data_IF_053777574893
#
_entry.id   IF_053777574893
#
_cell.length_a   1.000
_cell.length_b   1.000
_cell.length_c   1.000
_cell.angle_alpha   90.00
_cell.angle_beta   90.00
_cell.angle_gamma   90.00
#
_symmetry.space_group_name_H-M   'P 1'
#
loop_
_entity.id
_entity.type
_entity.pdbx_description
1 polymer ?
#
# COMPACT_ATOMS: atom_id res chain seq x y z
N UNK A 1 37.82 10.66 27.44
CA UNK A 1 37.47 9.93 26.47
C UNK A 1 36.37 8.93 26.47
N UNK A 2 36.51 8.36 27.57
CA UNK A 2 35.28 7.87 28.24
C UNK A 2 33.25 8.61 28.17
N UNK A 3 33.50 9.48 28.45
CA UNK A 3 31.81 10.19 29.11
C UNK A 3 31.80 10.35 27.43
N UNK A 4 32.17 10.88 26.29
CA UNK A 4 31.88 11.22 24.86
C UNK A 4 31.10 9.95 24.32
N UNK A 5 31.76 8.98 24.54
CA UNK A 5 31.65 7.67 23.73
C UNK A 5 29.78 7.40 24.71
N UNK A 6 29.73 7.64 26.21
CA UNK A 6 28.45 7.13 26.70
C UNK A 6 27.50 7.92 26.22
N UNK A 7 27.56 9.67 26.20
CA UNK A 7 26.54 10.01 25.97
C UNK A 7 25.97 9.85 24.12
N UNK A 8 27.01 9.29 23.61
CA UNK A 8 26.94 8.98 22.08
C UNK A 8 25.71 8.21 21.70
N UNK A 9 26.14 6.38 22.99
CA UNK A 9 25.39 5.79 22.54
C UNK A 9 23.93 6.02 23.11
N UNK A 10 23.92 6.94 24.61
CA UNK A 10 22.26 6.96 24.63
C UNK A 10 21.62 8.00 24.15
N UNK A 11 22.38 9.11 22.90
CA UNK A 11 21.34 9.54 21.91
C UNK A 11 20.90 8.76 21.21
N UNK A 12 21.68 7.63 20.44
CA UNK A 12 21.47 6.75 19.50
C UNK A 12 20.35 5.83 19.89
N UNK A 13 20.49 5.33 21.61
CA UNK A 13 19.42 4.19 21.73
C UNK A 13 18.06 5.29 22.33
N UNK A 14 18.06 6.61 22.58
CA UNK A 14 17.00 7.70 22.61
C UNK A 14 16.33 7.96 20.73
N UNK A 15 16.94 7.73 19.77
CA UNK A 15 16.83 8.07 18.31
C UNK A 15 16.15 6.50 17.80
N UNK A 16 16.73 5.81 18.48
CA UNK A 16 16.05 4.30 17.71
C UNK A 16 14.47 4.10 18.23
N UNK A 17 14.71 4.53 19.47
CA UNK A 17 13.06 4.37 20.29
C UNK A 17 12.27 5.06 19.90
N UNK A 18 12.49 6.45 19.84
CA UNK A 18 11.76 7.47 18.77
C UNK A 18 11.35 7.16 17.47
N UNK A 19 12.15 6.50 16.79
CA UNK A 19 12.48 5.82 15.79
C UNK A 19 10.78 5.31 15.19
N UNK A 20 11.80 3.64 16.34
CA UNK A 20 10.57 2.39 16.43
C UNK A 20 9.31 3.12 16.73
N UNK A 21 9.12 3.80 17.71
CA UNK A 21 8.01 4.46 18.39
C UNK A 21 6.91 4.86 17.15
N UNK A 22 7.76 5.69 16.47
CA UNK A 22 7.05 6.76 15.06
C UNK A 22 6.46 5.35 14.42
N UNK A 23 7.27 4.81 14.10
CA UNK A 23 6.75 3.60 12.98
C UNK A 23 5.96 2.78 13.70
N UNK A 24 5.51 2.34 14.92
CA UNK A 24 4.27 1.33 15.36
C UNK A 24 3.37 2.59 15.07
N UNK A 25 3.21 4.00 15.32
CA UNK A 25 2.27 4.61 15.24
C UNK A 25 1.51 4.74 13.83
N UNK A 26 2.76 4.76 12.96
CA UNK A 26 2.23 4.54 11.38
C UNK A 26 1.25 3.47 10.95
N UNK A 27 2.35 1.88 11.84
CA UNK A 27 1.54 1.00 11.07
C UNK A 27 0.02 1.07 11.48
N UNK A 28 -0.25 1.07 12.43
CA UNK A 28 -1.89 1.61 13.09
C UNK A 28 -2.63 2.55 12.68
N UNK A 29 -2.01 3.98 12.02
CA UNK A 29 -2.76 4.87 11.56
C UNK A 29 -3.02 3.81 10.06
N UNK A 30 -1.86 3.52 9.28
CA UNK A 30 -1.95 3.12 7.99
C UNK A 30 -3.56 1.48 7.88
N UNK A 31 -3.33 1.07 9.00
CA UNK A 31 -4.48 0.22 9.03
C UNK A 31 -5.51 0.41 9.09
N UNK A 32 -5.92 1.88 10.30
CA UNK A 32 -7.36 2.39 10.44
C UNK A 32 -7.57 3.15 9.07
N UNK A 33 -6.60 4.06 8.59
CA UNK A 33 -6.68 4.74 7.29
C UNK A 33 -7.73 3.68 6.35
N UNK A 34 -6.88 2.72 5.79
CA UNK A 34 -7.50 1.80 5.14
C UNK A 34 -8.73 0.77 5.61
N UNK A 35 -9.06 0.67 6.56
CA UNK A 35 -10.48 0.00 7.25
C UNK A 35 -11.66 1.29 6.56
N UNK A 36 -11.03 2.63 7.61
CA UNK A 36 -12.27 3.39 7.45
C UNK A 36 -12.33 4.72 6.73
N UNK A 37 -11.16 4.78 5.89
CA UNK A 37 -10.93 6.25 5.35
C UNK A 37 -10.00 7.10 5.95
N UNK A 38 -10.03 7.97 5.55
CA UNK A 38 -8.70 9.12 6.39
C UNK A 38 -9.91 10.17 7.20
N UNK A 39 -10.95 10.34 7.16
CA UNK A 39 -12.08 10.68 7.74
C UNK A 39 -12.31 9.83 8.90
N UNK A 40 -12.25 8.82 9.02
CA UNK A 40 -12.41 7.98 9.73
C UNK A 40 -11.49 8.16 11.14
N UNK A 41 -10.49 8.79 11.01
CA UNK A 41 -9.09 8.67 12.05
C UNK A 41 -9.41 9.26 13.14
N UNK A 42 -9.25 8.45 14.52
CA UNK A 42 -9.04 9.03 15.58
C UNK A 42 -7.68 8.90 16.49
N UNK A 43 -6.76 9.79 16.36
CA UNK A 43 -5.48 9.83 16.89
C UNK A 43 -5.58 9.17 18.33
N UNK A 44 -6.25 9.17 19.16
CA UNK A 44 -6.43 8.94 20.55
C UNK A 44 -6.46 7.58 20.02
N UNK A 45 -7.18 6.94 19.63
CA UNK A 45 -7.30 5.58 19.10
C UNK A 45 -6.29 4.73 18.70
N UNK A 46 -5.63 5.74 17.60
CA UNK A 46 -4.20 5.03 16.81
C UNK A 46 -3.08 5.39 18.10
N UNK A 47 -2.88 6.45 19.07
CA UNK A 47 -1.52 6.04 19.99
C UNK A 47 -1.85 4.90 20.96
N UNK A 48 -3.23 5.31 21.32
CA UNK A 48 -3.61 3.72 22.48
C UNK A 48 -3.29 1.75 21.98
N UNK A 49 -3.53 2.22 20.59
CA UNK A 49 -3.09 1.04 20.41
C UNK A 49 -1.64 0.82 20.16
N UNK A 50 -0.85 2.01 19.72
CA UNK A 50 0.45 1.83 19.59
C UNK A 50 1.36 2.07 21.03
N UNK A 51 0.20 1.74 22.08
CA UNK A 51 1.03 1.83 23.42
C UNK A 51 1.28 3.05 24.07
N UNK A 52 0.43 4.05 23.82
CA UNK A 52 1.30 5.49 23.66
C UNK A 52 0.14 6.23 24.04
N UNK A 53 0.43 7.26 25.18
CA UNK A 53 -0.89 8.30 25.47
C UNK A 53 -1.05 9.29 24.39
N UNK A 54 -1.97 9.80 24.27
CA UNK A 54 -2.51 10.95 23.83
C UNK A 54 -1.74 12.34 23.45
N UNK A 55 -0.86 12.66 24.77
CA UNK A 55 -0.05 12.95 24.43
C UNK A 55 1.43 13.44 24.07
N UNK A 56 1.61 12.08 23.58
CA UNK A 56 2.59 11.78 23.30
C UNK A 56 2.48 12.07 21.69
N UNK A 57 1.55 12.21 21.35
CA UNK A 57 1.66 12.64 20.09
C UNK A 57 2.45 13.05 18.90
N UNK A 58 2.16 15.10 19.91
CA UNK A 58 2.64 15.90 19.44
C UNK A 58 4.81 16.00 19.71
N UNK A 59 5.24 14.97 20.03
CA UNK A 59 6.37 14.71 19.61
C UNK A 59 6.73 14.08 18.33
N UNK A 60 5.90 13.31 17.52
CA UNK A 60 6.23 12.28 16.65
C UNK A 60 5.74 12.96 15.27
N UNK A 61 4.01 13.82 15.68
CA UNK A 61 3.68 14.12 14.51
C UNK A 61 3.47 15.37 14.56
N UNK A 62 3.67 16.73 13.69
CA UNK A 62 2.78 18.19 13.84
C UNK A 62 1.71 18.16 13.82
N UNK A 63 1.00 17.24 13.04
CA UNK A 63 -0.76 17.68 12.96
C UNK A 63 -1.00 16.15 12.72
N UNK A 64 -2.80 15.97 12.98
CA UNK A 64 -3.18 14.62 12.39
C UNK A 64 -2.83 14.84 10.18
N UNK A 65 -3.05 15.98 9.77
CA UNK A 65 -2.68 15.78 8.36
C UNK A 65 -1.24 14.93 8.26
N UNK A 66 -0.20 15.36 8.74
CA UNK A 66 0.47 15.25 8.64
C UNK A 66 0.98 13.88 9.02
N UNK A 67 0.38 12.58 9.90
CA UNK A 67 0.21 11.78 10.22
C UNK A 67 -0.47 11.15 8.99
N UNK A 68 -1.56 11.28 8.59
CA UNK A 68 -2.41 10.48 7.39
C UNK A 68 -1.08 10.69 6.30
N UNK A 69 -0.78 11.40 5.70
CA UNK A 69 0.44 11.90 4.79
C UNK A 69 1.29 10.51 5.07
N UNK A 70 2.29 10.51 6.35
CA UNK A 70 2.98 9.36 6.70
C UNK A 70 2.38 8.37 6.71
N UNK A 71 1.32 7.73 6.93
CA UNK A 71 0.75 6.66 6.73
C UNK A 71 0.32 6.17 6.01
N UNK A 72 -0.03 7.02 4.68
CA UNK A 72 0.02 7.37 3.09
C UNK A 72 0.87 6.42 2.55
N UNK A 73 2.26 7.09 2.74
CA UNK A 73 3.68 6.79 2.40
C UNK A 73 3.97 5.13 2.96
N UNK A 74 3.85 5.14 4.17
CA UNK A 74 3.84 3.42 5.10
C UNK A 74 3.24 2.79 4.26
N UNK A 75 1.73 3.04 3.68
CA UNK A 75 1.24 2.04 3.13
C UNK A 75 1.60 1.44 1.79
N UNK A 76 2.22 2.67 0.88
CA UNK A 76 2.40 2.00 -0.34
C UNK A 76 4.20 1.22 -0.19
N UNK A 77 4.92 1.50 0.85
CA UNK A 77 6.13 0.90 1.23
C UNK A 77 6.06 -0.64 1.11
N UNK A 78 4.64 -0.28 1.96
CA UNK A 78 4.15 -1.67 2.20
C UNK A 78 3.66 -2.91 1.38
N UNK A 79 2.94 -2.06 0.05
CA UNK A 79 2.57 -2.70 -0.82
C UNK A 79 3.76 -2.53 -1.85
N UNK A 80 4.70 -1.81 -2.29
CA UNK A 80 6.22 -1.78 -3.39
C UNK A 80 7.03 -3.02 -2.80
N UNK A 81 7.12 -3.35 -1.45
CA UNK A 81 7.96 -4.44 -0.84
C UNK A 81 7.04 -5.86 -1.34
N UNK A 82 5.59 -5.73 -0.97
CA UNK A 82 5.11 -7.01 -0.79
C UNK A 82 5.57 -7.26 -3.10
N UNK A 83 5.23 -6.17 -3.82
CA UNK A 83 5.57 -6.57 -5.13
C UNK A 83 6.77 -7.14 -5.26
N UNK A 84 7.63 -6.63 -4.97
CA UNK A 84 9.33 -6.71 -5.18
C UNK A 84 9.80 -7.99 -4.81
N UNK A 85 8.93 -8.51 -3.44
CA UNK A 85 8.80 -10.10 -2.39
C UNK A 85 8.20 -10.81 -3.79
N UNK A 86 7.10 -10.43 -4.21
CA UNK A 86 6.13 -11.59 -5.11
C UNK A 86 7.25 -11.59 -6.17
N UNK A 87 7.70 -10.70 -6.94
CA UNK A 87 8.85 -10.40 -8.30
C UNK A 87 9.96 -10.75 -8.13
N UNK A 88 10.83 -10.75 -6.80
CA UNK A 88 12.00 -11.41 -6.63
C UNK A 88 12.25 -13.06 -6.86
N UNK A 89 11.50 -13.65 -6.41
CA UNK A 89 11.48 -15.46 -6.79
C UNK A 89 11.03 -16.14 -7.85
N UNK A 90 11.96 -16.79 -8.56
CA UNK A 90 11.43 -17.63 -9.76
C UNK A 90 11.48 -17.26 -11.33
N UNK A 91 10.75 -17.76 -11.61
CA UNK A 91 10.15 -17.72 -13.15
C UNK A 91 9.59 -15.92 -13.14
N UNK A 92 10.36 -15.40 -13.94
CA UNK A 92 9.36 -13.69 -13.61
C UNK A 92 8.15 -13.28 -13.85
N UNK A 93 7.73 -14.85 -14.63
CA UNK A 93 6.24 -14.79 -15.56
C UNK A 93 5.25 -14.89 -14.49
N UNK A 94 5.96 -16.64 -13.69
CA UNK A 94 5.05 -16.90 -12.15
C UNK A 94 5.02 -15.88 -11.36
N UNK A 95 5.69 -15.31 -11.42
CA UNK A 95 6.04 -14.37 -10.33
C UNK A 95 4.94 -13.17 -10.34
N UNK A 96 4.69 -12.68 -11.78
CA UNK A 96 3.27 -11.56 -12.12
C UNK A 96 2.55 -12.04 -12.36
N UNK A 97 2.04 -13.38 -12.42
CA UNK A 97 0.92 -14.18 -12.33
C UNK A 97 0.30 -14.17 -11.02
N UNK A 98 1.38 -14.58 -10.00
CA UNK A 98 1.51 -14.70 -8.56
C UNK A 98 1.28 -13.53 -8.14
N UNK A 99 1.24 -12.15 -8.45
CA UNK A 99 1.09 -11.03 -7.97
C UNK A 99 -0.64 -10.61 -8.72
N UNK A 100 -0.92 -10.70 -10.21
CA UNK A 100 -1.76 -10.49 -10.27
C UNK A 100 -3.35 -11.42 -9.41
N UNK A 101 -2.81 -12.81 -8.94
CA UNK A 101 -3.64 -13.61 -8.37
C UNK A 101 -3.91 -13.07 -7.22
N UNK A 102 -2.92 -13.00 -6.45
CA UNK A 102 -2.70 -12.57 -4.96
C UNK A 102 -4.00 -10.90 -4.88
N UNK A 103 -3.53 -9.91 -6.22
CA UNK A 103 -4.40 -8.70 -5.98
C UNK A 103 -6.00 -8.55 -6.59
N UNK A 104 -6.28 -9.73 -7.28
CA UNK A 104 -7.18 -9.71 -7.95
C UNK A 104 -7.99 -11.33 -6.95
N UNK A 105 -7.64 -10.99 -5.68
CA UNK A 105 -8.36 -12.65 -4.70
C UNK A 105 -9.46 -11.77 -4.09
N UNK A 106 -10.32 -13.12 -3.58
CA UNK A 106 -11.32 -12.47 -2.41
C UNK A 106 -10.01 -12.15 -1.18
N UNK A 107 -9.20 -12.93 -0.75
CA UNK A 107 -8.22 -12.54 0.22
C UNK A 107 -8.35 -10.96 0.58
N UNK A 108 -7.67 -10.39 -1.07
CA UNK A 108 -7.04 -9.41 -1.01
C UNK A 108 -8.18 -8.59 -0.83
N UNK A 109 -9.24 -8.87 -1.56
CA UNK A 109 -10.27 -7.98 -1.48
C UNK A 109 -11.14 -8.01 0.21
N UNK A 110 -11.07 -8.68 0.80
CA UNK A 110 -12.20 -8.56 2.61
C UNK A 110 -11.08 -8.51 3.12
N UNK A 111 -9.62 -8.41 3.16
CA UNK A 111 -8.59 -8.20 3.98
C UNK A 111 -8.18 -6.49 3.85
N UNK A 112 -9.20 -5.46 4.12
CA UNK A 112 -8.83 -3.93 3.58
C UNK A 112 -7.68 -3.74 4.26
N UNK A 113 -7.82 -3.86 5.73
CA UNK A 113 -6.49 -2.99 6.12
C UNK A 113 -5.14 -3.26 6.12
N UNK A 114 -4.87 -4.36 5.33
CA UNK A 114 -3.40 -4.99 4.11
C UNK A 114 -3.62 -4.52 3.18
N UNK A 115 -4.58 -4.65 2.94
CA UNK A 115 -4.37 -4.45 1.04
C UNK A 115 -3.35 -3.18 0.65
N UNK A 116 -3.73 -3.28 -0.98
CA UNK A 116 -3.64 -1.79 -1.27
C UNK A 116 -4.48 -0.62 -1.33
N UNK A 117 -3.44 0.19 -0.97
CA UNK A 117 -4.47 1.55 -0.08
C UNK A 117 -5.45 2.47 -1.67
N UNK A 118 -4.60 2.03 -2.40
CA UNK A 118 -5.36 2.28 -3.92
C UNK A 118 -7.02 1.98 -4.16
N UNK A 119 -7.18 1.08 -3.81
CA UNK A 119 -8.94 1.02 -4.00
C UNK A 119 -9.68 1.17 -2.50
N UNK A 120 -8.85 1.68 -1.44
CA UNK A 120 -9.58 2.08 -0.03
C UNK A 120 -9.41 3.30 0.29
N UNK A 121 -8.66 4.26 -1.06
CA UNK A 121 -8.43 5.38 -0.63
C UNK A 121 -8.76 6.43 -2.16
N UNK A 122 -8.89 5.99 -3.20
CA UNK A 122 -9.05 7.07 -4.57
C UNK A 122 -10.30 7.59 -4.75
N UNK A 123 -11.64 7.45 -3.90
CA UNK A 123 -12.67 7.65 -3.84
C UNK A 123 -12.70 9.44 -2.77
N UNK A 124 -11.91 9.12 -1.47
CA UNK A 124 -11.46 10.30 -0.37
C UNK A 124 -10.25 11.43 -0.72
N UNK A 125 -9.53 11.12 -1.61
CA UNK A 125 -7.97 11.66 -1.70
C UNK A 125 -8.47 13.21 -2.08
N UNK A 126 -9.43 13.45 -3.19
CA UNK A 126 -10.10 15.20 -3.22
C UNK A 126 -10.38 15.90 -2.35
N UNK A 127 -10.85 15.47 -0.94
CA UNK A 127 -10.89 16.25 0.17
C UNK A 127 -9.57 16.03 0.99
N UNK A 128 -8.73 15.45 0.72
CA UNK A 128 -6.63 15.60 1.49
C UNK A 128 -6.17 16.60 1.26
N UNK A 129 -5.72 16.43 2.73
CA UNK A 129 -4.16 18.02 1.86
C UNK A 129 -3.66 17.54 1.18
N UNK A 130 -2.95 18.90 0.46
CA UNK A 130 -2.10 18.32 -0.34
C UNK A 130 -0.79 17.20 0.10
N UNK A 131 -0.14 17.31 0.99
CA UNK A 131 1.11 16.63 1.24
C UNK A 131 0.62 15.08 0.85
N UNK A 132 -0.96 14.62 1.74
CA UNK A 132 -1.30 13.39 1.61
C UNK A 132 -1.60 12.99 0.14
N UNK A 133 -2.01 14.25 -0.92
CA UNK A 133 -2.56 13.34 -2.19
C UNK A 133 -1.18 13.76 -2.72
N UNK A 134 -0.01 14.45 -2.80
CA UNK A 134 1.05 14.41 -3.48
C UNK A 134 1.61 12.89 -2.93
N UNK A 135 1.79 12.32 -1.57
CA UNK A 135 2.50 10.92 -1.15
C UNK A 135 1.73 9.96 -1.77
N UNK A 136 0.23 10.11 -1.94
CA UNK A 136 -0.66 9.12 -2.67
C UNK A 136 -0.44 9.20 -4.36
N UNK A 137 0.33 10.15 -5.05
CA UNK A 137 0.43 10.77 -6.43
C UNK A 137 1.47 9.73 -6.56
N UNK A 138 2.46 9.70 -5.83
CA UNK A 138 4.19 9.32 -5.82
C UNK A 138 3.59 7.96 -5.58
N UNK A 139 3.21 7.51 -4.64
CA UNK A 139 2.45 5.78 -4.32
C UNK A 139 1.87 5.02 -5.67
N UNK A 140 1.03 5.77 -6.16
CA UNK A 140 0.71 5.50 -7.92
C UNK A 140 1.45 5.12 -9.13
N UNK A 141 2.43 6.19 -8.88
CA UNK A 141 3.71 6.25 -9.99
C UNK A 141 4.89 5.11 -9.55
N UNK A 142 4.70 4.81 -8.56
CA UNK A 142 5.96 3.94 -7.73
C UNK A 142 5.77 2.26 -8.23
N UNK A 143 4.48 2.13 -8.00
CA UNK A 143 3.67 1.15 -8.24
C UNK A 143 3.07 0.90 -9.89
N UNK A 144 3.11 1.78 -10.82
CA UNK A 144 3.00 1.64 -11.86
C UNK A 144 4.15 1.33 -12.60
N UNK A 145 5.51 2.22 -12.08
CA UNK A 145 6.53 1.72 -12.73
C UNK A 145 7.32 0.65 -12.25
N UNK A 146 6.96 -0.50 -11.36
CA UNK A 146 7.18 -1.72 -10.88
C UNK A 146 6.40 -2.88 -11.88
N UNK A 147 5.05 -2.42 -12.19
CA UNK A 147 4.52 -2.90 -13.17
C UNK A 147 5.03 -3.22 -14.61
N UNK A 148 5.44 -1.91 -15.20
CA UNK A 148 5.72 -1.46 -16.27
C UNK A 148 7.33 -2.28 -16.47
N UNK A 149 8.20 -2.18 -14.90
CA UNK A 149 9.38 -2.62 -15.48
C UNK A 149 9.35 -4.04 -15.47
N UNK A 150 8.44 -5.16 -15.01
CA UNK A 150 8.05 -6.22 -15.18
C UNK A 150 7.44 -6.58 -16.44
N UNK A 151 6.53 -5.85 -16.59
CA UNK A 151 6.01 -6.20 -18.34
C UNK A 151 7.43 -6.00 -19.42
N UNK A 152 7.72 -4.81 -19.20
CA UNK A 152 9.05 -4.81 -19.83
C UNK A 152 10.62 -5.55 -20.10
N UNK A 153 10.25 -6.50 -19.40
CA UNK A 153 11.38 -7.41 -19.08
C UNK A 153 10.42 -8.72 -19.66
N UNK A 154 9.30 -8.41 -19.85
CA UNK A 154 8.33 -9.95 -21.02
C UNK A 154 8.88 -9.40 -22.11
N UNK A 155 8.66 -8.35 -22.85
CA UNK A 155 8.70 -7.80 -24.19
C UNK A 155 7.21 -7.17 -24.34
N UNK A 156 6.61 -7.13 -23.61
CA UNK A 156 5.32 -6.27 -23.69
C UNK A 156 5.97 -4.81 -24.55
N UNK A 157 5.30 -4.66 -25.60
CA UNK A 157 4.97 -3.33 -26.16
C UNK A 157 4.57 -2.07 -25.24
N UNK A 158 5.21 -1.34 -24.79
CA UNK A 158 4.68 0.27 -24.51
C UNK A 158 4.57 -0.21 -23.01
N UNK A 159 5.73 -0.62 -22.04
CA UNK A 159 5.38 -1.12 -20.56
C UNK A 159 4.84 -0.29 -19.80
N UNK A 160 4.76 1.43 -19.87
CA UNK A 160 4.58 2.25 -19.45
C UNK A 160 2.98 2.45 -19.53
N UNK A 161 2.72 2.06 -20.79
CA UNK A 161 1.15 2.55 -20.51
C UNK A 161 0.47 0.72 -20.32
N UNK A 162 0.99 0.19 -20.80
CA UNK A 162 1.04 -1.61 -20.20
C UNK A 162 0.50 -1.48 -18.58
N UNK A 163 1.49 -1.20 -18.02
CA UNK A 163 1.71 -0.78 -16.33
C UNK A 163 0.61 -0.23 -15.55
N UNK A 164 0.29 0.86 -16.39
CA UNK A 164 -1.04 1.80 -16.12
C UNK A 164 -1.92 1.54 -15.79
N UNK A 165 -2.22 0.51 -17.13
CA UNK A 165 -3.52 0.02 -17.66
C UNK A 165 -3.89 -0.80 -17.07
N UNK A 166 -2.95 -1.77 -16.40
CA UNK A 166 -3.09 -2.78 -15.69
C UNK A 166 -3.20 -2.84 -14.17
N UNK A 167 -2.66 -1.80 -13.93
CA UNK A 167 -2.85 -1.27 -12.29
C UNK A 167 -4.25 -0.61 -12.53
N UNK A 168 -4.81 0.12 -13.12
CA UNK A 168 -6.08 0.79 -13.29
C UNK A 168 -7.15 -0.26 -13.36
N UNK A 169 -6.75 -1.54 -13.69
CA UNK A 169 -8.18 -2.63 -13.86
C UNK A 169 -7.94 -3.14 -12.80
N UNK A 170 -6.84 -3.74 -12.39
CA UNK A 170 -7.14 -4.04 -10.61
C UNK A 170 -7.34 -3.31 -10.16
N UNK A 171 -6.99 -2.38 -9.47
CA UNK A 171 -7.41 -1.14 -8.64
C UNK A 171 -9.16 -1.58 -8.57
N UNK A 172 -9.76 -0.92 -10.12
CA UNK A 172 -10.81 -0.70 -10.48
C UNK A 172 -12.10 -1.83 -9.92
N UNK A 173 -11.18 -3.29 -10.47
CA UNK A 173 -11.80 -4.30 -9.95
C UNK A 173 -12.36 -4.49 -8.63
N UNK A 174 -10.95 -4.38 -7.62
CA UNK A 174 -10.88 -4.55 -6.16
C UNK A 174 -12.00 -3.83 -5.60
N UNK A 175 -11.93 -2.28 -6.25
CA UNK A 175 -12.91 -1.25 -5.67
C UNK A 175 -14.32 -1.57 -6.11
N UNK A 176 -14.37 -2.02 -6.72
CA UNK A 176 -16.26 -2.30 -7.38
C UNK A 176 -16.43 -3.60 -6.74
N UNK A 177 -15.79 -5.14 -6.95
CA UNK A 177 -16.13 -5.91 -6.21
C UNK A 177 -16.29 -5.63 -4.41
N UNK A 178 -15.57 -4.75 -3.70
CA UNK A 178 -16.00 -3.79 -2.26
C UNK A 178 -17.37 -3.54 -2.49
N UNK A 179 -17.37 -2.98 -2.90
CA UNK A 179 -19.04 -2.18 -3.85
C UNK A 179 -20.19 -3.11 -3.68
N UNK A 180 -19.99 -4.00 -4.19
CA UNK A 180 -21.48 -4.75 -4.37
C UNK A 180 -21.46 -5.85 -3.31
N UNK A 181 -23.31 -5.68 -3.06
CA UNK A 181 -23.42 -6.54 -1.83
C UNK A 181 -23.65 -7.84 -2.50
N UNK A 182 -23.77 -8.60 -3.14
CA UNK A 182 -23.68 -9.69 -4.00
C UNK A 182 -22.78 -10.46 -3.72
N UNK A 183 -22.25 -11.72 -3.18
CA UNK A 183 -21.23 -12.12 -3.26
C UNK A 183 -20.57 -12.99 -4.30
N UNK A 184 -21.66 -13.33 -4.97
CA UNK A 184 -21.52 -14.08 -6.42
C UNK A 184 -21.12 -12.96 -7.21
N UNK A 185 -21.65 -11.94 -7.22
CA UNK A 185 -21.17 -10.88 -8.34
C UNK A 185 -19.98 -10.37 -7.69
N UNK A 186 -19.50 -9.72 -6.85
CA UNK A 186 -18.43 -9.54 -6.72
C UNK A 186 -16.87 -10.14 -6.76
N UNK A 187 -17.18 -11.98 -6.63
CA UNK A 187 -16.33 -13.06 -6.68
C UNK A 187 -16.58 -12.69 -8.87
N UNK A 188 -17.24 -12.88 -9.38
CA UNK A 188 -17.16 -12.62 -10.89
C UNK A 188 -16.81 -10.86 -11.16
N UNK A 189 -16.79 -10.52 -10.80
CA UNK A 189 -15.94 -8.81 -11.01
C UNK A 189 -14.53 -9.09 -10.72
N UNK A 190 -13.99 -9.96 -9.68
CA UNK A 190 -12.50 -10.30 -9.63
C UNK A 190 -12.41 -11.28 -10.94
N UNK A 191 -13.18 -12.02 -10.63
CA UNK A 191 -12.47 -13.45 -11.88
C UNK A 191 -12.51 -12.84 -13.03
N UNK A 192 -13.52 -11.66 -13.60
CA UNK A 192 -13.53 -11.37 -15.11
C UNK A 192 -12.37 -10.80 -14.90
N UNK A 193 -12.29 -9.82 -14.21
CA UNK A 193 -10.71 -8.70 -14.35
C UNK A 193 -9.04 -9.76 -14.50
N UNK A 194 -9.33 -10.89 -13.53
CA UNK A 194 -8.05 -11.90 -13.61
C UNK A 194 -7.88 -12.62 -15.31
N UNK A 195 -9.24 -12.82 -15.45
CA UNK A 195 -8.84 -13.37 -16.85
C UNK A 195 -8.48 -12.43 -18.10
N UNK A 196 -9.24 -11.27 -17.85
CA UNK A 196 -8.43 -10.44 -18.69
C UNK A 196 -7.11 -9.78 -18.92
N UNK A 197 -7.12 -9.56 -17.74
CA UNK A 197 -5.02 -9.23 -17.60
C UNK A 197 -4.28 -10.41 -17.46
N UNK A 198 -4.36 -11.33 -17.40
CA UNK A 198 -3.71 -12.94 -17.76
C UNK A 198 -3.69 -13.33 -19.24
N UNK A 199 -5.41 -12.76 -19.74
CA UNK A 199 -5.05 -12.81 -21.66
C UNK A 199 -4.60 -11.79 -22.57
N UNK A 200 -4.46 -10.53 -21.56
CA UNK A 200 -3.97 -9.54 -22.59
C UNK A 200 -2.73 -9.64 -22.79
N UNK A 201 -1.94 -9.87 -21.26
CA UNK A 201 -0.71 -9.90 -20.68
C UNK A 201 -0.10 -11.51 -21.53
N UNK A 202 -0.29 -12.65 -21.84
CA UNK A 202 -0.38 -14.04 -22.08
C UNK A 202 0.48 -14.16 -20.95
N UNK A 203 0.16 -13.80 -19.40
CA UNK A 203 0.82 -15.26 -18.63
C UNK A 203 0.53 -15.87 -18.38
N UNK A 204 -0.42 -17.01 -18.92
CA UNK A 204 -0.53 -18.16 -19.06
C UNK A 204 -0.06 -19.10 -19.48
N UNK A 205 0.64 -18.47 -20.86
CA UNK A 205 0.98 -19.21 -22.14
C UNK A 205 2.69 -19.44 -22.23
N UNK A 206 3.45 -19.45 -21.15
CA UNK A 206 4.60 -20.03 -21.11
C UNK A 206 5.22 -20.95 -20.20
N UNK A 207 5.28 -22.25 -21.45
CA UNK A 207 6.15 -22.80 -20.93
C UNK A 207 7.28 -22.58 -21.23
#
# INVERSE_FOLDING_TARGET
MHHIKEIGKAMRYDSDHKSETRRRVLKEAAREIRAKGPGGVAVAGIMARAGLTHGGFYAHFESKEALIAAAIETMFESTRNRFDLTVADGDRRVALLSYVDFYLSPAHRDTREHGCPLPSLSGDLARLDPEARARFGQGVAGLTARLAGALGRYGVADPEQAGASMLNEMVGAVALARAVSDPAQSDAILASARASVIRRFSLEDMK
#
